data_IF_288353060908
#
_entry.id   IF_288353060908
#
_cell.length_a   1.000
_cell.length_b   1.000
_cell.length_c   1.000
_cell.angle_alpha   90.00
_cell.angle_beta   90.00
_cell.angle_gamma   90.00
#
_symmetry.space_group_name_H-M   'P 1'
#
loop_
_entity.id
_entity.type
_entity.pdbx_description
1 polymer ?
#
# COMPACT_ATOMS: atom_id res chain seq x y z
N UNK A 1 -53.24 35.12 -32.29
CA UNK A 1 -52.36 35.23 -33.59
C UNK A 1 -53.03 36.79 -33.41
N UNK A 2 -52.00 37.57 -33.10
CA UNK A 2 -51.94 39.20 -33.36
C UNK A 2 -50.68 39.08 -34.70
N UNK A 3 -51.58 40.22 -35.55
CA UNK A 3 -51.61 40.26 -36.73
C UNK A 3 -49.95 41.00 -36.87
N UNK A 4 -48.74 41.21 -36.59
CA UNK A 4 -47.81 41.97 -36.72
C UNK A 4 -47.75 43.44 -37.55
N UNK A 5 -47.77 44.57 -36.89
CA UNK A 5 -47.63 45.67 -37.53
C UNK A 5 -46.63 45.27 -38.59
N UNK A 6 -47.16 45.44 -40.03
CA UNK A 6 -46.32 46.06 -41.24
C UNK A 6 -45.28 46.85 -41.17
N UNK A 7 -44.17 46.53 -41.13
CA UNK A 7 -42.99 47.65 -40.65
C UNK A 7 -42.18 48.38 -42.02
N UNK A 8 -42.31 49.38 -42.18
CA UNK A 8 -42.25 50.16 -43.36
C UNK A 8 -40.50 50.11 -43.16
N UNK A 9 -40.51 50.30 -44.77
CA UNK A 9 -38.63 49.78 -45.69
C UNK A 9 -38.85 51.36 -45.64
N UNK A 10 -36.93 51.72 -44.74
CA UNK A 10 -36.53 52.72 -44.50
C UNK A 10 -36.11 53.45 -45.88
N UNK A 11 -35.49 53.05 -46.95
CA UNK A 11 -35.18 53.25 -47.96
C UNK A 11 -36.41 53.72 -49.47
N UNK A 12 -37.26 52.75 -48.85
CA UNK A 12 -38.85 53.11 -50.22
C UNK A 12 -40.08 53.84 -49.25
N UNK A 13 -40.37 54.82 -48.99
CA UNK A 13 -41.69 55.37 -48.19
C UNK A 13 -42.80 54.51 -48.59
N UNK A 14 -43.64 54.30 -47.84
CA UNK A 14 -45.07 53.52 -47.25
C UNK A 14 -44.29 51.87 -47.87
N UNK A 15 -43.67 51.61 -48.48
CA UNK A 15 -43.28 50.16 -48.71
C UNK A 15 -43.20 49.03 -47.58
N UNK A 16 -44.26 48.17 -47.43
CA UNK A 16 -43.86 47.04 -46.22
C UNK A 16 -42.70 46.84 -46.48
N UNK A 17 -41.49 45.67 -45.48
CA UNK A 17 -40.97 44.95 -45.21
C UNK A 17 -41.27 43.29 -45.53
N UNK A 18 -40.86 42.89 -47.12
CA UNK A 18 -41.73 41.52 -47.22
C UNK A 18 -40.72 40.48 -47.55
N UNK A 19 -39.32 41.03 -47.53
CA UNK A 19 -38.23 40.02 -48.42
C UNK A 19 -37.46 40.03 -47.07
N UNK A 20 -36.43 39.01 -47.70
CA UNK A 20 -35.27 39.00 -46.61
C UNK A 20 -33.88 38.87 -47.34
N UNK A 21 -32.83 39.85 -47.80
CA UNK A 21 -31.44 39.71 -48.69
C UNK A 21 -30.65 38.83 -47.49
N UNK A 22 -30.46 37.42 -48.28
CA UNK A 22 -29.74 36.80 -47.07
C UNK A 22 -28.18 37.25 -47.59
N UNK A 23 -27.51 37.35 -48.35
CA UNK A 23 -26.58 38.09 -48.31
C UNK A 23 -25.91 39.27 -47.47
N UNK A 24 -27.08 40.16 -47.42
CA UNK A 24 -26.99 41.12 -46.06
C UNK A 24 -27.52 40.77 -44.79
N UNK A 25 -28.01 39.75 -44.85
CA UNK A 25 -29.27 39.38 -42.72
C UNK A 25 -29.70 40.36 -43.08
N UNK A 26 -30.98 41.40 -44.05
CA UNK A 26 -31.69 42.54 -43.81
C UNK A 26 -32.97 41.81 -43.66
N UNK A 27 -34.08 42.41 -43.38
CA UNK A 27 -34.98 42.49 -43.89
C UNK A 27 -35.47 43.77 -45.07
N UNK A 28 -36.22 43.74 -46.25
CA UNK A 28 -36.10 44.69 -47.25
C UNK A 28 -37.43 45.00 -48.02
N UNK A 29 -37.65 45.67 -48.50
CA UNK A 29 -38.82 45.44 -49.70
C UNK A 29 -38.69 45.47 -51.00
N UNK A 30 -39.95 45.14 -51.72
CA UNK A 30 -39.60 44.33 -53.03
C UNK A 30 -38.86 45.43 -53.67
N UNK A 31 -39.16 46.71 -53.78
CA UNK A 31 -38.11 47.53 -54.56
C UNK A 31 -36.85 47.83 -54.33
N UNK A 32 -35.93 47.31 -53.37
CA UNK A 32 -34.97 46.88 -52.51
C UNK A 32 -33.77 46.31 -53.42
N UNK A 33 -34.06 45.08 -53.70
CA UNK A 33 -33.50 44.17 -54.70
C UNK A 33 -33.74 44.46 -56.18
N UNK A 34 -35.09 45.21 -56.73
CA UNK A 34 -35.80 45.39 -57.85
C UNK A 34 -34.01 46.72 -58.64
N UNK A 35 -34.22 48.06 -57.53
CA UNK A 35 -34.05 49.08 -57.66
C UNK A 35 -32.94 49.67 -57.10
N UNK A 36 -32.64 49.36 -55.77
CA UNK A 36 -32.36 49.61 -54.81
C UNK A 36 -30.83 49.30 -54.49
N UNK A 37 -30.27 49.60 -53.10
CA UNK A 37 -28.92 49.02 -52.39
C UNK A 37 -28.90 47.32 -52.94
N UNK A 38 -29.78 46.55 -52.96
CA UNK A 38 -29.65 45.01 -52.61
C UNK A 38 -29.75 44.59 -53.88
N UNK A 39 -30.16 44.78 -55.06
CA UNK A 39 -30.06 44.95 -56.79
C UNK A 39 -28.49 43.81 -56.81
N UNK A 40 -28.63 42.46 -57.12
CA UNK A 40 -28.26 41.63 -57.48
C UNK A 40 -28.02 40.80 -56.52
N UNK A 41 -28.24 40.57 -54.71
CA UNK A 41 -28.32 39.91 -54.04
C UNK A 41 -29.16 38.95 -53.85
N UNK A 42 -29.18 37.69 -53.31
CA UNK A 42 -30.37 36.86 -52.91
C UNK A 42 -31.38 37.24 -52.36
N UNK A 43 -32.18 37.22 -52.15
CA UNK A 43 -33.48 37.75 -51.58
C UNK A 43 -34.84 36.79 -51.47
N UNK A 44 -35.46 35.96 -50.18
CA UNK A 44 -36.67 35.46 -50.23
C UNK A 44 -37.47 35.88 -49.33
N UNK A 45 -38.96 35.59 -49.61
CA UNK A 45 -39.95 36.21 -48.98
C UNK A 45 -39.94 36.01 -47.18
N UNK A 46 -40.26 36.90 -46.77
CA UNK A 46 -39.90 36.90 -45.08
C UNK A 46 -40.51 35.50 -44.65
N UNK A 47 -41.73 35.00 -44.70
CA UNK A 47 -41.69 33.77 -43.89
C UNK A 47 -41.12 32.70 -44.19
N UNK A 48 -40.60 32.99 -45.70
CA UNK A 48 -39.55 31.58 -45.92
C UNK A 48 -38.61 31.84 -44.99
N UNK A 49 -37.77 32.63 -45.20
CA UNK A 49 -36.80 33.28 -44.46
C UNK A 49 -37.03 32.78 -42.67
N UNK A 50 -37.79 33.44 -42.27
CA UNK A 50 -38.22 32.92 -41.00
C UNK A 50 -38.29 31.60 -40.69
N UNK A 51 -39.65 31.01 -41.64
CA UNK A 51 -39.23 29.62 -41.72
C UNK A 51 -37.78 28.25 -40.89
N UNK A 52 -36.87 28.84 -42.26
CA UNK A 52 -35.70 28.14 -42.24
C UNK A 52 -34.87 28.93 -41.25
N UNK A 53 -34.92 29.69 -40.48
CA UNK A 53 -34.31 30.11 -39.49
C UNK A 53 -34.82 29.16 -38.44
N UNK A 54 -35.97 29.34 -38.54
CA UNK A 54 -36.77 28.91 -37.13
C UNK A 54 -36.51 26.83 -37.03
N UNK A 55 -36.57 26.65 -38.42
CA UNK A 55 -35.89 25.19 -38.45
C UNK A 55 -34.64 25.14 -38.10
N UNK A 56 -33.43 25.88 -38.44
CA UNK A 56 -32.08 26.11 -38.23
C UNK A 56 -31.71 26.06 -36.32
N UNK A 57 -32.86 26.88 -35.72
CA UNK A 57 -32.60 26.96 -34.37
C UNK A 57 -33.47 25.54 -34.06
N UNK A 58 -34.43 25.71 -34.18
CA UNK A 58 -34.61 23.89 -33.68
C UNK A 58 -33.74 23.09 -33.43
N UNK A 59 -33.01 22.78 -34.73
CA UNK A 59 -31.87 22.00 -34.72
C UNK A 59 -30.65 21.90 -33.82
N UNK A 60 -30.60 23.36 -33.77
CA UNK A 60 -29.53 24.01 -32.78
C UNK A 60 -29.66 23.65 -31.52
N UNK A 61 -30.75 23.60 -30.93
CA UNK A 61 -31.31 23.30 -29.73
C UNK A 61 -31.57 21.73 -29.54
N UNK A 62 -32.24 21.06 -30.19
CA UNK A 62 -31.86 19.40 -30.10
C UNK A 62 -30.12 19.44 -30.06
N UNK A 63 -29.38 19.22 -31.24
CA UNK A 63 -28.62 19.01 -30.79
C UNK A 63 -27.38 19.63 -29.25
N UNK A 64 -27.66 20.68 -29.00
CA UNK A 64 -27.12 21.16 -27.85
C UNK A 64 -27.49 20.44 -26.29
N UNK A 65 -29.14 20.38 -26.44
CA UNK A 65 -29.59 19.09 -25.65
C UNK A 65 -28.76 17.88 -25.58
N UNK A 66 -29.04 17.14 -26.87
CA UNK A 66 -27.86 16.11 -27.18
C UNK A 66 -26.44 15.89 -26.27
N UNK A 67 -26.13 16.98 -26.76
CA UNK A 67 -24.24 17.18 -26.19
C UNK A 67 -24.84 17.46 -24.85
N UNK A 68 -25.51 18.43 -23.87
CA UNK A 68 -25.49 18.45 -22.57
C UNK A 68 -25.71 16.91 -21.86
N UNK A 69 -26.54 16.34 -22.22
CA UNK A 69 -26.71 14.96 -22.15
C UNK A 69 -25.38 14.00 -21.99
N UNK A 70 -24.44 14.39 -23.27
CA UNK A 70 -23.17 13.47 -23.38
C UNK A 70 -22.08 14.12 -22.36
N UNK A 71 -21.83 15.37 -22.32
CA UNK A 71 -21.30 16.15 -21.79
C UNK A 71 -21.24 15.85 -19.76
N UNK A 72 -22.94 15.57 -19.25
CA UNK A 72 -23.13 15.24 -18.15
C UNK A 72 -22.99 13.47 -17.75
N UNK A 73 -23.03 12.64 -19.17
CA UNK A 73 -22.44 11.46 -18.91
C UNK A 73 -20.70 11.85 -18.42
N UNK A 74 -20.24 12.33 -19.29
CA UNK A 74 -19.05 12.57 -19.27
C UNK A 74 -18.08 13.17 -18.17
N UNK A 75 -19.21 14.02 -17.18
CA UNK A 75 -18.61 14.61 -15.87
C UNK A 75 -19.17 13.28 -14.59
N UNK A 76 -19.88 12.55 -14.79
CA UNK A 76 -20.44 11.48 -13.76
C UNK A 76 -19.24 10.21 -14.24
N UNK A 77 -18.94 9.99 -15.14
CA UNK A 77 -17.54 9.08 -15.65
C UNK A 77 -16.59 9.48 -14.95
N UNK A 78 -16.03 10.87 -15.24
CA UNK A 78 -14.58 11.22 -14.62
C UNK A 78 -15.05 11.40 -12.68
N UNK A 79 -16.07 11.59 -12.17
CA UNK A 79 -16.43 11.35 -11.08
C UNK A 79 -16.41 10.17 -10.95
N UNK A 80 -17.14 9.22 -10.98
CA UNK A 80 -16.65 7.65 -10.94
C UNK A 80 -15.10 7.25 -10.56
N UNK A 81 -14.04 7.61 -11.76
CA UNK A 81 -12.96 7.49 -11.65
C UNK A 81 -12.07 8.05 -10.50
N UNK A 82 -12.55 9.30 -10.28
CA UNK A 82 -11.82 9.96 -8.47
C UNK A 82 -12.31 9.41 -7.98
N UNK A 83 -13.38 8.42 -7.38
CA UNK A 83 -14.34 7.96 -6.54
C UNK A 83 -13.17 6.44 -6.48
N UNK A 84 -13.03 5.29 -7.25
CA UNK A 84 -12.24 4.53 -8.06
C UNK A 84 -10.85 4.55 -7.14
N UNK A 85 -10.41 5.75 -7.65
CA UNK A 85 -8.86 5.61 -7.03
C UNK A 85 -9.00 5.93 -5.76
N UNK A 86 -9.75 6.66 -5.69
CA UNK A 86 -9.57 7.28 -4.05
C UNK A 86 -9.94 5.90 -3.01
N UNK A 87 -10.99 4.81 -3.14
CA UNK A 87 -11.41 3.34 -2.82
C UNK A 87 -10.42 2.68 -2.64
N UNK A 88 -9.43 2.34 -4.17
CA UNK A 88 -8.56 1.47 -4.55
C UNK A 88 -7.05 1.68 -3.65
N UNK A 89 -6.89 3.16 -3.52
CA UNK A 89 -5.42 3.61 -2.25
C UNK A 89 -5.94 3.04 -1.16
N UNK A 90 -7.26 3.63 -0.41
CA UNK A 90 -7.95 3.14 0.80
C UNK A 90 -7.61 1.29 0.94
N UNK A 91 -8.24 1.07 -0.15
CA UNK A 91 -8.12 -0.79 0.08
C UNK A 91 -6.80 -1.32 0.22
N UNK A 92 -5.75 -0.70 -0.65
CA UNK A 92 -4.32 -1.17 -0.35
C UNK A 92 -3.58 -0.47 0.71
N UNK A 93 -3.76 0.65 1.13
CA UNK A 93 -3.34 0.79 2.80
C UNK A 93 -4.01 -0.04 3.82
N UNK A 94 -5.11 -0.21 3.50
CA UNK A 94 -5.94 -1.50 4.09
C UNK A 94 -5.25 -2.72 4.40
N UNK A 95 -5.22 -3.12 3.30
CA UNK A 95 -4.29 -4.15 2.81
C UNK A 95 -3.03 -4.32 3.35
N UNK A 96 -2.05 -3.26 3.02
CA UNK A 96 -0.60 -3.01 3.61
C UNK A 96 -0.64 -3.12 5.09
N UNK A 97 -1.53 -2.67 5.63
CA UNK A 97 -1.91 -2.60 6.98
C UNK A 97 -1.66 -4.09 8.20
N UNK A 98 -2.67 -4.70 7.30
CA UNK A 98 -2.69 -6.34 7.10
C UNK A 98 -1.45 -7.17 7.43
N UNK A 99 -0.75 -7.02 5.98
CA UNK A 99 0.28 -7.24 6.10
C UNK A 99 1.27 -7.06 7.26
N UNK A 100 1.44 -5.78 7.64
CA UNK A 100 2.63 -5.31 8.57
C UNK A 100 1.96 -6.03 9.59
N UNK A 101 0.81 -5.95 9.77
CA UNK A 101 0.04 -6.90 11.45
C UNK A 101 0.51 -8.27 11.34
N UNK A 102 0.50 -9.00 10.30
CA UNK A 102 0.77 -10.44 10.26
C UNK A 102 2.15 -10.23 10.30
N UNK A 103 3.40 -9.36 9.78
CA UNK A 103 5.08 -9.11 10.07
C UNK A 103 4.96 -9.36 11.73
N UNK A 104 4.37 -8.60 12.06
CA UNK A 104 4.48 -8.39 13.83
C UNK A 104 4.51 -9.22 14.16
N UNK A 105 3.36 -9.97 14.04
CA UNK A 105 2.38 -11.53 15.00
C UNK A 105 3.99 -12.32 14.50
N UNK A 106 4.56 -12.30 13.71
CA UNK A 106 5.84 -13.56 12.94
C UNK A 106 6.99 -13.03 13.91
N UNK A 107 7.01 -11.85 13.94
CA UNK A 107 8.40 -11.22 14.89
C UNK A 107 7.94 -11.86 16.72
N UNK A 108 7.10 -11.83 16.88
CA UNK A 108 6.82 -12.05 17.94
C UNK A 108 6.74 -13.08 18.49
N UNK A 109 6.09 -14.20 17.85
CA UNK A 109 6.24 -15.78 17.77
C UNK A 109 7.78 -16.16 17.76
N UNK A 110 8.47 -15.89 16.89
CA UNK A 110 10.01 -15.78 16.58
C UNK A 110 10.29 -15.43 18.06
N UNK A 111 9.94 -14.44 18.46
CA UNK A 111 10.63 -13.85 20.16
C UNK A 111 10.03 -14.92 21.15
N UNK A 112 9.28 -15.17 21.12
CA UNK A 112 9.04 -16.54 21.91
C UNK A 112 9.44 -17.44 21.77
N UNK A 113 9.85 -18.33 20.72
CA UNK A 113 10.23 -19.40 20.57
C UNK A 113 11.97 -19.03 20.95
N UNK A 114 12.65 -18.33 20.90
CA UNK A 114 13.64 -18.27 20.96
C UNK A 114 13.95 -17.86 22.65
N UNK A 115 13.15 -17.44 23.09
CA UNK A 115 12.90 -17.13 24.81
C UNK A 115 12.39 -18.36 25.65
N UNK A 116 11.61 -19.43 24.67
CA UNK A 116 11.00 -20.52 25.56
C UNK A 116 12.38 -21.17 24.95
N UNK A 117 13.46 -21.64 23.95
CA UNK A 117 14.59 -22.14 23.48
C UNK A 117 15.35 -22.45 25.06
N UNK A 118 15.78 -21.03 25.07
CA UNK A 118 16.38 -20.20 26.19
C UNK A 118 16.30 -20.68 27.52
N UNK A 119 14.92 -21.05 28.03
CA UNK A 119 14.55 -21.78 29.27
C UNK A 119 14.58 -22.85 29.00
N UNK A 120 14.08 -23.68 28.05
CA UNK A 120 14.49 -24.92 28.18
C UNK A 120 15.81 -26.01 28.27
N UNK A 121 17.10 -24.80 27.64
CA UNK A 121 18.21 -25.18 27.53
C UNK A 121 18.41 -24.99 29.13
N UNK A 122 18.00 -23.86 30.01
CA UNK A 122 18.63 -23.28 31.10
C UNK A 122 18.25 -24.59 32.14
N UNK A 123 16.97 -24.95 31.98
CA UNK A 123 16.20 -26.12 32.94
C UNK A 123 17.03 -27.47 32.42
N UNK A 124 17.44 -27.69 31.71
CA UNK A 124 18.29 -29.30 31.29
C UNK A 124 19.77 -28.81 32.16
N UNK A 125 20.48 -28.04 31.75
CA UNK A 125 21.79 -27.34 32.11
C UNK A 125 21.86 -27.85 33.72
N UNK A 126 20.87 -26.68 34.11
CA UNK A 126 20.24 -26.88 36.31
C UNK A 126 20.02 -28.24 36.39
N UNK A 127 18.72 -29.22 35.60
CA UNK A 127 19.24 -30.60 36.26
C UNK A 127 19.74 -31.14 36.11
N UNK A 128 20.84 -31.31 35.26
CA UNK A 128 22.39 -32.26 34.78
C UNK A 128 23.15 -31.76 36.17
N UNK A 129 23.13 -30.63 36.51
CA UNK A 129 24.24 -29.82 37.95
C UNK A 129 23.03 -29.99 38.81
N UNK A 130 22.01 -30.25 39.27
CA UNK A 130 21.13 -30.45 40.31
C UNK A 130 21.46 -32.18 41.00
N UNK A 131 21.71 -32.94 39.71
CA UNK A 131 22.04 -34.39 39.85
C UNK A 131 23.69 -34.62 40.37
N UNK A 132 24.39 -34.18 39.78
CA UNK A 132 25.93 -33.91 39.85
C UNK A 132 25.83 -33.25 41.80
N UNK A 133 25.16 -32.38 42.07
CA UNK A 133 25.77 -32.28 43.25
C UNK A 133 25.02 -32.93 44.41
N UNK A 134 23.97 -33.86 44.07
CA UNK A 134 23.36 -34.63 44.85
C UNK A 134 24.46 -35.69 44.75
N UNK A 135 25.56 -35.86 43.56
CA UNK A 135 26.20 -37.02 43.62
C UNK A 135 27.12 -37.06 44.73
N UNK A 136 27.79 -35.27 44.02
CA UNK A 136 28.60 -34.75 45.06
C UNK A 136 28.28 -35.35 46.85
N UNK A 137 27.51 -34.29 47.59
CA UNK A 137 27.02 -34.61 48.33
C UNK A 137 26.75 -36.44 49.12
N UNK A 138 26.29 -36.90 48.38
CA UNK A 138 26.36 -38.21 48.40
C UNK A 138 27.67 -39.34 48.95
N UNK A 139 28.36 -38.74 47.78
CA UNK A 139 29.96 -38.94 48.36
C UNK A 139 30.58 -38.58 49.02
N UNK A 140 30.42 -37.11 49.65
CA UNK A 140 31.00 -36.35 50.99
C UNK A 140 30.34 -37.12 51.91
N UNK A 141 28.82 -37.51 52.13
CA UNK A 141 28.28 -37.94 53.49
C UNK A 141 29.06 -39.38 53.54
N UNK A 142 29.70 -40.30 52.36
CA UNK A 142 30.38 -41.18 52.41
C UNK A 142 31.64 -41.12 52.95
N UNK A 143 32.45 -40.47 52.61
CA UNK A 143 33.32 -40.37 52.63
C UNK A 143 33.51 -39.81 54.32
N UNK A 144 32.48 -39.00 54.57
CA UNK A 144 32.58 -38.32 56.38
C UNK A 144 32.35 -39.48 57.23
N UNK A 145 31.24 -40.23 56.57
CA UNK A 145 31.19 -41.84 57.49
C UNK A 145 32.05 -42.80 57.74
N UNK A 146 32.83 -42.84 56.63
CA UNK A 146 33.96 -43.77 56.53
C UNK A 146 35.33 -43.11 57.39
N UNK A 147 35.42 -41.32 57.12
CA UNK A 147 36.66 -40.72 58.32
C UNK A 147 35.83 -40.96 59.65
N UNK A 148 34.60 -41.19 60.54
CA UNK A 148 34.26 -41.20 61.44
C UNK A 148 34.43 -42.49 61.49
N UNK A 149 34.41 -43.47 60.91
CA UNK A 149 34.37 -45.07 60.98
C UNK A 149 35.97 -45.79 61.96
N UNK A 150 37.26 -44.89 60.92
CA UNK A 150 38.62 -44.92 61.28
C UNK A 150 38.52 -44.17 62.38
N UNK A 151 38.41 -43.40 62.79
CA UNK A 151 38.53 -42.30 63.77
C UNK A 151 38.13 -43.46 65.18
N UNK A 152 36.75 -43.88 64.80
CA UNK A 152 36.40 -44.65 66.16
C UNK A 152 37.37 -45.77 66.35
N UNK A 153 37.58 -46.62 65.83
CA UNK A 153 39.08 -47.97 65.59
C UNK A 153 40.44 -47.35 65.81
N UNK A 154 40.62 -46.41 65.57
CA UNK A 154 41.56 -45.39 66.21
C UNK A 154 41.68 -45.22 67.55
N UNK A 155 40.74 -45.11 68.21
CA UNK A 155 40.37 -44.38 69.63
C UNK A 155 40.03 -46.01 70.60
N UNK A 156 39.88 -47.20 69.99
CA UNK A 156 39.82 -48.83 70.55
C UNK A 156 40.98 -48.67 71.30
N UNK A 157 40.99 -49.12 72.85
CA UNK A 157 42.19 -49.22 73.67
C UNK A 157 42.35 -50.35 73.66
N UNK A 158 41.60 -51.49 73.29
CA UNK A 158 41.86 -52.84 73.16
C UNK A 158 42.71 -53.46 72.26
N UNK A 159 44.07 -53.84 71.96
CA UNK A 159 45.06 -53.98 70.73
C UNK A 159 44.16 -55.14 69.92
N UNK A 160 43.68 -56.03 70.68
CA UNK A 160 43.01 -57.02 69.67
C UNK A 160 42.28 -56.69 68.84
N UNK A 161 41.38 -56.22 69.22
CA UNK A 161 39.64 -55.35 68.90
C UNK A 161 40.17 -54.20 67.78
N UNK A 162 41.11 -53.42 68.12
CA UNK A 162 41.24 -52.79 67.43
C UNK A 162 42.09 -53.17 65.67
N UNK A 163 43.29 -54.13 65.80
CA UNK A 163 43.56 -54.95 64.80
C UNK A 163 42.63 -55.77 64.16
N UNK A 164 41.56 -56.38 64.54
CA UNK A 164 40.69 -57.16 63.98
C UNK A 164 39.11 -56.14 63.05
N UNK A 165 38.72 -54.87 63.76
CA UNK A 165 38.28 -53.70 63.30
C UNK A 165 39.11 -53.10 61.95
N UNK A 166 40.14 -52.99 62.01
CA UNK A 166 41.13 -52.54 61.07
C UNK A 166 41.45 -53.41 60.06
N UNK A 167 41.49 -54.90 60.17
CA UNK A 167 41.80 -55.53 59.06
C UNK A 167 40.14 -56.04 58.00
N UNK A 168 38.87 -55.46 58.94
CA UNK A 168 37.80 -55.70 58.09
C UNK A 168 37.81 -54.59 57.11
N UNK A 169 38.38 -53.10 57.22
CA UNK A 169 38.23 -52.23 56.30
C UNK A 169 39.39 -52.04 55.48
N UNK A 170 40.33 -52.75 55.80
CA UNK A 170 42.17 -52.87 55.09
C UNK A 170 41.67 -52.61 53.72
N UNK A 171 40.98 -53.09 53.13
CA UNK A 171 40.13 -52.96 51.90
C UNK A 171 39.77 -51.52 51.20
N UNK A 172 39.15 -51.49 52.11
CA UNK A 172 38.50 -49.99 51.97
C UNK A 172 39.17 -48.49 52.11
N UNK A 173 39.96 -48.76 52.78
CA UNK A 173 41.53 -47.77 53.35
C UNK A 173 42.19 -48.05 51.99
N UNK A 174 42.64 -49.08 51.41
CA UNK A 174 43.48 -48.56 50.41
C UNK A 174 42.86 -48.31 48.67
N UNK A 175 41.42 -48.46 49.08
CA UNK A 175 41.06 -48.35 47.96
C UNK A 175 40.88 -46.99 47.72
N UNK A 176 39.92 -45.74 48.84
CA UNK A 176 39.87 -44.72 49.15
C UNK A 176 41.08 -43.27 49.12
N UNK A 177 42.42 -44.28 48.96
CA UNK A 177 43.98 -43.46 48.05
C UNK A 177 43.95 -43.05 47.03
N UNK A 178 42.91 -43.31 46.03
CA UNK A 178 42.72 -43.04 44.39
C UNK A 178 42.43 -41.51 44.65
N UNK A 179 43.14 -40.97 43.52
CA UNK A 179 42.10 -39.15 42.94
C UNK A 179 41.48 -39.26 42.93
N UNK A 180 40.16 -38.01 43.50
CA UNK A 180 38.92 -38.30 43.48
C UNK A 180 39.10 -37.26 41.42
N UNK A 181 38.37 -37.37 40.81
CA UNK A 181 38.37 -36.67 39.39
C UNK A 181 37.28 -35.57 39.63
N UNK A 182 38.05 -34.65 39.16
CA UNK A 182 37.65 -33.12 39.48
C UNK A 182 36.75 -32.71 38.69
N UNK A 183 35.84 -32.51 38.36
CA UNK A 183 34.98 -32.35 37.22
C UNK A 183 34.80 -30.38 37.29
N UNK A 184 35.07 -30.17 36.03
CA UNK A 184 34.76 -28.58 35.41
C UNK A 184 33.94 -28.55 34.98
N UNK A 185 32.60 -27.94 35.27
CA UNK A 185 31.30 -27.62 34.14
C UNK A 185 31.57 -26.34 33.48
N UNK A 186 31.53 -26.76 32.28
CA UNK A 186 31.16 -25.27 31.55
C UNK A 186 30.17 -24.52 31.48
N UNK A 187 30.72 -23.24 31.77
CA UNK A 187 29.36 -22.36 31.37
C UNK A 187 28.54 -22.39 30.08
N UNK A 188 26.94 -22.36 30.27
CA UNK A 188 26.15 -22.72 29.44
C UNK A 188 26.19 -21.03 28.98
N UNK A 189 26.50 -20.92 27.21
CA UNK A 189 26.19 -19.92 26.84
C UNK A 189 25.01 -20.08 25.37
N UNK A 190 24.67 -18.33 25.62
CA UNK A 190 23.49 -18.50 24.21
C UNK A 190 24.46 -16.82 23.08
N UNK A 191 25.44 -17.08 23.21
CA UNK A 191 25.96 -16.03 22.62
C UNK A 191 25.79 -16.12 21.02
N UNK A 192 25.56 -17.47 20.40
CA UNK A 192 25.35 -18.00 19.21
C UNK A 192 23.85 -17.50 19.04
N UNK A 193 22.87 -17.59 19.70
CA UNK A 193 21.38 -16.70 19.44
C UNK A 193 21.41 -15.65 18.89
N UNK A 194 22.31 -14.74 20.06
CA UNK A 194 22.61 -13.25 19.83
C UNK A 194 23.21 -13.10 18.83
N UNK A 195 24.05 -13.31 17.71
CA UNK A 195 24.72 -13.31 17.21
C UNK A 195 24.09 -13.50 15.90
N UNK A 196 23.16 -14.71 15.66
CA UNK A 196 22.39 -15.18 15.02
C UNK A 196 21.20 -13.75 14.52
N UNK A 197 20.37 -13.18 15.49
CA UNK A 197 19.71 -12.41 15.55
C UNK A 197 20.38 -10.63 15.34
N UNK A 198 21.25 -10.53 15.62
CA UNK A 198 22.30 -9.37 15.32
C UNK A 198 22.34 -9.53 13.63
N UNK A 199 22.79 -10.35 12.80
CA UNK A 199 23.05 -10.32 12.03
C UNK A 199 21.53 -10.74 10.87
N UNK A 200 20.59 -11.64 11.26
CA UNK A 200 19.24 -10.78 10.68
C UNK A 200 18.75 -9.67 11.12
N UNK A 201 18.68 -8.86 12.60
CA UNK A 201 18.90 -7.20 11.81
C UNK A 201 19.19 -6.41 11.16
N UNK A 202 20.81 -7.06 10.82
CA UNK A 202 21.38 -6.48 10.18
C UNK A 202 21.16 -6.23 8.37
N UNK A 203 20.61 -7.20 8.17
CA UNK A 203 20.08 -8.03 6.95
C UNK A 203 18.45 -7.00 6.40
N UNK A 204 18.11 -7.32 7.62
CA UNK A 204 16.40 -6.30 7.29
C UNK A 204 16.92 -4.57 7.16
N UNK A 205 17.91 -4.11 8.24
CA UNK A 205 18.29 -2.65 8.15
C UNK A 205 18.81 -2.61 6.77
N UNK A 206 19.98 -3.27 6.06
CA UNK A 206 20.35 -2.35 4.28
C UNK A 206 19.30 -2.93 3.92
N UNK A 207 17.47 -3.52 3.47
CA UNK A 207 16.81 -4.12 3.19
C UNK A 207 15.96 -2.43 2.91
N UNK A 208 16.05 -2.15 4.16
CA UNK A 208 15.21 -0.57 4.58
C UNK A 208 15.87 0.80 4.51
N UNK A 209 17.07 0.75 4.39
CA UNK A 209 18.03 1.72 4.49
C UNK A 209 17.72 2.26 2.90
N UNK A 210 17.59 2.11 1.68
CA UNK A 210 17.03 2.57 0.64
C UNK A 210 15.70 2.90 0.91
N UNK A 211 15.56 4.44 -0.07
CA UNK A 211 14.23 4.70 0.08
C UNK A 211 13.16 4.49 -0.29
N UNK A 212 12.03 4.29 0.29
CA UNK A 212 10.44 3.44 -0.24
C UNK A 212 10.30 3.83 -1.36
N UNK A 213 10.54 5.07 -1.69
CA UNK A 213 10.39 5.80 -3.36
C UNK A 213 11.01 4.95 -4.22
N UNK A 214 12.25 4.92 -4.13
CA UNK A 214 13.78 3.86 -5.09
C UNK A 214 13.56 2.64 -4.73
N UNK A 215 12.73 1.75 -3.99
CA UNK A 215 12.72 0.34 -3.91
C UNK A 215 11.11 -0.45 -4.51
N UNK A 216 10.17 1.17 -4.63
CA UNK A 216 8.92 0.63 -5.29
C UNK A 216 8.95 1.68 -6.78
N UNK A 217 10.19 2.37 -7.11
CA UNK A 217 9.62 2.49 -8.42
C UNK A 217 10.15 1.71 -9.69
N UNK A 218 11.06 0.54 -9.35
CA UNK A 218 10.96 -0.85 -10.61
C UNK A 218 9.50 -0.99 -10.91
N UNK A 219 8.69 -0.90 -10.05
CA UNK A 219 7.09 -1.43 -10.58
C UNK A 219 5.76 -0.66 -10.41
N UNK A 220 6.28 0.98 -10.73
CA UNK A 220 5.03 1.61 -11.02
C UNK A 220 4.93 2.59 -11.81
N UNK A 221 3.49 2.38 -12.55
CA UNK A 221 3.26 2.87 -13.77
C UNK A 221 2.22 4.54 -13.25
N UNK A 222 2.53 5.26 -13.64
CA UNK A 222 1.99 6.48 -13.35
C UNK A 222 0.65 6.40 -14.12
N UNK A 223 -0.27 6.95 -13.46
CA UNK A 223 -1.89 7.18 -14.39
C UNK A 223 -1.41 8.08 -15.16
N UNK A 224 -1.44 7.79 -16.60
CA UNK A 224 -1.36 8.76 -18.10
C UNK A 224 -2.46 8.46 -18.43
N UNK A 225 -3.41 10.00 -18.93
CA UNK A 225 -4.39 9.54 -19.70
C UNK A 225 -4.34 9.08 -21.18
N UNK A 226 -4.65 8.02 -21.81
CA UNK A 226 -4.31 7.67 -22.93
C UNK A 226 -4.89 8.35 -23.99
N UNK A 227 -4.38 9.13 -25.08
CA UNK A 227 -5.18 9.91 -25.99
C UNK A 227 -6.06 9.42 -26.54
N UNK A 228 -5.97 8.13 -27.09
CA UNK A 228 -6.98 7.03 -27.93
C UNK A 228 -8.49 7.11 -27.33
N UNK A 229 -8.41 7.31 -25.96
CA UNK A 229 -9.86 7.40 -25.38
C UNK A 229 -10.42 8.40 -24.76
N UNK A 230 -9.94 9.59 -25.19
CA UNK A 230 -9.93 11.28 -25.40
C UNK A 230 -10.90 11.63 -26.52
N UNK A 231 -12.27 12.45 -25.97
CA UNK A 231 -13.09 12.97 -26.97
C UNK A 231 -12.24 13.94 -27.70
N UNK A 232 -12.49 14.23 -28.69
CA UNK A 232 -11.85 15.22 -29.99
C UNK A 232 -11.86 16.64 -29.97
N UNK A 233 -12.43 16.58 -28.34
CA UNK A 233 -12.88 18.47 -27.91
C UNK A 233 -12.00 18.62 -26.89
N UNK A 234 -11.77 17.57 -26.13
CA UNK A 234 -10.69 17.64 -24.58
C UNK A 234 -9.47 18.05 -25.32
N UNK A 235 -8.72 19.45 -25.32
CA UNK A 235 -7.04 19.52 -24.74
C UNK A 235 -6.77 18.97 -23.78
N UNK A 236 -5.14 18.26 -23.48
CA UNK A 236 -4.63 17.49 -22.81
C UNK A 236 -3.52 18.84 -22.00
N UNK A 237 -3.23 19.20 -21.17
CA UNK A 237 -1.71 19.31 -20.61
C UNK A 237 -0.38 18.74 -21.49
N UNK A 238 0.33 19.43 -21.62
CA UNK A 238 1.10 18.66 -22.27
C UNK A 238 2.32 17.25 -21.31
N UNK A 239 2.03 17.36 -20.09
CA UNK A 239 2.47 16.80 -18.82
C UNK A 239 1.04 15.03 -18.70
N UNK A 240 0.07 15.48 -19.29
CA UNK A 240 -1.10 14.78 -18.77
C UNK A 240 -1.34 14.34 -17.63
N UNK A 241 -1.46 15.42 -17.31
CA UNK A 241 -2.49 15.75 -16.10
C UNK A 241 -3.82 16.36 -15.86
N UNK A 242 -3.90 17.54 -17.11
CA UNK A 242 -5.21 18.57 -17.35
C UNK A 242 -5.81 18.51 -17.84
N UNK A 243 -6.84 18.51 -17.89
CA UNK A 243 -8.18 18.41 -19.29
C UNK A 243 -8.41 19.82 -19.19
N UNK A 244 -8.89 20.47 -20.90
CA UNK A 244 -9.55 21.62 -20.68
C UNK A 244 -10.56 21.29 -21.70
N UNK A 245 -12.13 21.76 -21.91
CA UNK A 245 -12.67 22.02 -22.82
C UNK A 245 -12.50 22.67 -23.93
N UNK A 246 -12.27 22.55 -25.72
CA UNK A 246 -12.04 23.97 -26.45
C UNK A 246 -13.52 23.12 -27.61
N UNK A 247 -13.48 24.51 -27.90
CA UNK A 247 -14.83 24.76 -29.07
C UNK A 247 -14.25 24.39 -30.20
N UNK A 248 -13.46 24.07 -30.64
CA UNK A 248 -12.90 23.57 -31.99
C UNK A 248 -12.16 22.40 -31.84
N UNK A 249 -12.72 21.21 -32.68
CA UNK A 249 -11.82 19.92 -32.71
C UNK A 249 -10.84 20.19 -32.63
N UNK A 250 -9.79 18.91 -31.94
CA UNK A 250 -8.61 18.98 -32.27
C UNK A 250 -8.07 17.32 -32.39
N UNK A 251 -7.66 17.33 -33.53
CA UNK A 251 -6.80 15.70 -33.73
C UNK A 251 -5.91 16.16 -33.22
N UNK A 252 -5.38 14.40 -32.26
CA UNK A 252 -4.12 14.12 -31.90
C UNK A 252 -3.72 13.08 -32.79
N UNK A 253 -2.28 13.20 -32.98
CA UNK A 253 -1.53 12.49 -33.91
C UNK A 253 -1.64 11.28 -32.45
N UNK A 254 -2.22 9.98 -33.31
CA UNK A 254 -2.06 8.13 -33.14
C UNK A 254 -0.78 7.94 -33.06
N UNK A 255 -0.35 7.57 -31.81
CA UNK A 255 1.63 6.97 -32.10
C UNK A 255 1.11 5.66 -32.49
#
# INVERSE_FOLDING_TARGET
MAAGQARPCAAHAGRPLELFCQDCGRCVCALCPALGAHRGHRACLLPQAVRRTQELMSLCLKNLEERKEEEDGNRRSIEQAVNDVKAHADMIKRQLSEKMTEFQLLLREEESLAKNFIDEKTQQALGAHDQHLRFCQDQLGALETFTHRIRQIQQDSDPINLLEKYTEIEKEIKESRQPLEKWHPVPLSFEHLLNHYKHFIRVLQSILQKPLEARLKEDARSPTWEYDSIHPRLKLSDDRLEVSCIWRRIFYPAE
#
